data_IF_246019044256
#
_entry.id   IF_246019044256
#
_cell.length_a   1.000
_cell.length_b   1.000
_cell.length_c   1.000
_cell.angle_alpha   90.00
_cell.angle_beta   90.00
_cell.angle_gamma   90.00
#
_symmetry.space_group_name_H-M   'P 1'
#
loop_
_entity.id
_entity.type
_entity.pdbx_description
1 polymer ?
#
# COMPACT_ATOMS: atom_id res chain seq x y z
N UNK A 1 26.43 59.21 4.67
CA UNK A 1 25.26 58.06 4.76
C UNK A 1 26.22 57.01 3.72
N UNK A 2 26.43 56.35 4.62
CA UNK A 2 26.95 54.40 3.64
C UNK A 2 28.05 54.00 4.93
N UNK A 3 27.00 53.19 5.82
CA UNK A 3 27.67 51.79 5.91
C UNK A 3 27.06 51.01 7.28
N UNK A 4 25.63 50.58 5.95
CA UNK A 4 24.71 49.19 6.67
C UNK A 4 24.39 48.28 5.40
N UNK A 5 25.85 48.21 4.57
CA UNK A 5 25.09 47.17 3.47
C UNK A 5 26.11 46.16 3.79
N UNK A 6 27.18 46.38 4.25
CA UNK A 6 27.86 44.67 4.80
C UNK A 6 27.58 43.40 5.71
N UNK A 7 27.01 44.21 6.73
CA UNK A 7 26.55 43.27 7.90
C UNK A 7 24.97 42.39 7.33
N UNK A 8 24.24 42.41 6.14
CA UNK A 8 23.35 42.22 5.68
C UNK A 8 23.65 40.79 5.47
N UNK A 9 24.57 41.02 4.32
CA UNK A 9 25.26 39.74 3.41
C UNK A 9 26.12 38.38 4.10
N UNK A 10 26.54 38.86 5.60
CA UNK A 10 27.65 37.94 5.96
C UNK A 10 26.39 37.15 6.94
N UNK A 11 25.41 37.86 7.31
CA UNK A 11 24.08 37.03 8.24
C UNK A 11 22.94 36.18 6.88
N UNK A 12 23.09 36.00 6.62
CA UNK A 12 22.79 35.15 5.24
C UNK A 12 23.19 34.16 4.98
N UNK A 13 24.88 34.24 4.81
CA UNK A 13 25.57 33.02 4.88
C UNK A 13 25.54 31.96 5.82
N UNK A 14 25.83 32.65 6.96
CA UNK A 14 26.00 32.22 8.44
C UNK A 14 24.31 31.48 8.72
N UNK A 15 23.07 31.90 8.52
CA UNK A 15 21.93 31.22 8.46
C UNK A 15 22.00 30.16 7.56
N UNK A 16 22.61 30.45 5.96
CA UNK A 16 21.84 29.44 5.34
C UNK A 16 22.92 28.26 5.49
N UNK A 17 24.52 28.56 5.57
CA UNK A 17 25.10 27.14 6.91
C UNK A 17 24.48 26.77 7.66
N UNK A 18 23.81 27.63 8.49
CA UNK A 18 23.10 26.82 9.80
C UNK A 18 22.34 25.77 9.50
N UNK A 19 21.13 26.27 8.23
CA UNK A 19 20.41 25.76 7.66
C UNK A 19 20.34 24.68 6.75
N UNK A 20 21.63 24.43 6.51
CA UNK A 20 22.13 22.93 5.95
C UNK A 20 22.31 22.14 6.72
N UNK A 21 23.28 22.69 7.59
CA UNK A 21 23.92 21.79 8.87
C UNK A 21 22.58 20.91 9.71
N UNK A 22 21.55 21.91 9.88
CA UNK A 22 20.68 21.15 10.87
C UNK A 22 19.43 20.38 9.97
N UNK A 23 19.22 20.64 8.44
CA UNK A 23 19.04 19.88 7.56
C UNK A 23 19.73 18.31 7.31
N UNK A 24 21.09 18.81 7.01
CA UNK A 24 21.89 17.56 7.44
C UNK A 24 21.87 16.77 8.25
N UNK A 25 21.90 17.13 9.36
CA UNK A 25 21.69 16.41 10.76
C UNK A 25 20.53 15.55 10.66
N UNK A 26 18.87 16.02 10.33
CA UNK A 26 17.73 15.44 10.05
C UNK A 26 17.89 14.13 9.61
N UNK A 27 18.20 12.80 10.31
CA UNK A 27 18.05 11.55 9.96
C UNK A 27 16.22 11.47 9.35
N UNK A 28 16.23 11.14 8.65
CA UNK A 28 14.23 10.75 7.97
C UNK A 28 14.97 8.69 8.56
N UNK A 29 13.63 8.63 9.48
CA UNK A 29 14.01 7.43 10.11
C UNK A 29 12.73 6.27 8.92
N UNK A 30 12.36 6.68 8.19
CA UNK A 30 11.94 5.88 6.64
C UNK A 30 11.05 6.72 5.62
N UNK A 31 10.88 6.40 4.66
CA UNK A 31 10.06 6.90 3.12
C UNK A 31 8.73 6.98 3.61
N UNK A 32 8.16 8.14 2.64
CA UNK A 32 6.24 8.52 3.12
C UNK A 32 6.04 7.40 2.57
N UNK A 33 6.14 6.13 1.32
CA UNK A 33 5.59 5.09 1.05
C UNK A 33 6.58 4.02 0.98
N UNK A 34 5.99 2.48 1.14
CA UNK A 34 6.82 1.27 0.60
C UNK A 34 6.08 0.78 -0.44
N UNK A 35 7.29 0.03 -1.24
CA UNK A 35 6.81 -0.42 -2.57
C UNK A 35 8.30 -1.60 -3.02
N UNK A 36 7.82 -2.81 -3.31
CA UNK A 36 8.66 -3.75 -3.68
C UNK A 36 7.83 -5.27 -4.20
N UNK A 37 8.68 -6.70 -4.31
CA UNK A 37 8.11 -7.56 -4.23
C UNK A 37 8.66 -8.20 -2.66
N UNK A 38 7.59 -9.55 -2.36
CA UNK A 38 7.58 -10.14 -1.56
C UNK A 38 8.44 -11.63 -2.04
N UNK A 39 9.78 -12.14 -1.85
CA UNK A 39 9.87 -13.44 -1.66
C UNK A 39 8.77 -14.85 -1.53
N UNK A 40 8.86 -15.39 -2.38
CA UNK A 40 8.44 -16.40 -2.00
C UNK A 40 6.68 -16.27 -1.49
N UNK A 41 5.78 -15.52 -2.54
CA UNK A 41 4.47 -15.97 -2.24
C UNK A 41 3.54 -17.09 -2.18
N UNK A 42 2.90 -17.28 -1.16
CA UNK A 42 2.64 -18.68 -1.25
C UNK A 42 1.20 -18.47 -2.19
N UNK A 43 0.43 -19.14 -2.26
CA UNK A 43 -0.89 -19.04 -2.90
C UNK A 43 -2.28 -18.72 -1.96
N UNK A 44 -2.70 -17.94 -2.06
CA UNK A 44 -3.15 -17.44 -0.94
C UNK A 44 -4.82 -18.40 -0.63
N UNK A 45 -5.19 -19.61 -1.93
CA UNK A 45 -6.33 -20.34 -2.04
C UNK A 45 -7.63 -19.73 -1.30
N UNK A 46 -7.98 -18.70 -2.78
CA UNK A 46 -9.20 -17.94 -2.16
C UNK A 46 -10.56 -18.75 -2.67
N UNK A 47 -11.26 -18.24 -1.57
CA UNK A 47 -12.89 -19.10 -1.70
C UNK A 47 -13.51 -17.77 -1.46
N UNK A 48 -14.61 -17.96 -2.67
CA UNK A 48 -15.51 -16.69 -2.73
C UNK A 48 -17.07 -17.29 -1.98
N UNK A 49 -17.55 -15.99 -1.59
CA UNK A 49 -19.43 -17.09 -0.56
C UNK A 49 -19.93 -17.37 -2.30
N UNK A 50 -20.66 -18.39 -1.87
CA UNK A 50 -21.67 -18.72 -3.47
C UNK A 50 -20.45 -19.26 -4.88
N UNK A 51 -19.26 -19.59 -4.46
CA UNK A 51 -18.41 -20.20 -5.80
C UNK A 51 -18.37 -21.72 -4.87
N UNK A 52 -18.41 -22.84 -5.30
CA UNK A 52 -17.91 -23.93 -4.47
C UNK A 52 -16.63 -24.35 -4.72
N UNK A 53 -16.21 -23.85 -5.88
CA UNK A 53 -14.52 -23.98 -6.25
C UNK A 53 -13.78 -23.13 -5.96
N UNK A 54 -12.57 -23.61 -5.45
CA UNK A 54 -11.49 -22.63 -5.02
C UNK A 54 -10.69 -21.90 -6.18
N UNK A 55 -10.54 -20.99 -6.12
CA UNK A 55 -9.98 -19.67 -7.04
C UNK A 55 -8.26 -20.34 -7.08
N UNK A 56 -8.44 -21.19 -8.59
CA UNK A 56 -6.80 -21.52 -9.16
C UNK A 56 -6.47 -20.45 -9.53
N UNK A 57 -4.70 -20.28 -9.40
CA UNK A 57 -4.32 -19.52 -10.56
C UNK A 57 -2.84 -20.36 -11.51
N UNK A 58 -3.11 -20.24 -12.80
CA UNK A 58 -3.85 -19.03 -13.73
C UNK A 58 -5.05 -18.70 -13.66
N UNK A 59 -6.06 -17.65 -13.65
CA UNK A 59 -6.97 -17.57 -13.64
C UNK A 59 -7.45 -18.56 -15.12
N UNK A 60 -8.49 -18.92 -15.23
CA UNK A 60 -9.06 -19.85 -16.32
C UNK A 60 -10.88 -18.52 -16.73
N UNK A 61 -11.26 -18.71 -18.33
CA UNK A 61 -12.63 -17.80 -18.47
C UNK A 61 -13.44 -18.91 -17.53
N UNK A 62 -13.57 -19.77 -17.81
CA UNK A 62 -14.88 -20.02 -17.16
C UNK A 62 -14.77 -19.49 -15.16
N UNK A 63 -13.65 -19.63 -14.37
CA UNK A 63 -13.46 -19.02 -13.12
C UNK A 63 -13.70 -17.65 -13.48
N UNK A 64 -13.28 -16.73 -14.40
CA UNK A 64 -13.57 -15.35 -14.68
C UNK A 64 -14.77 -15.18 -14.49
N UNK A 65 -15.54 -15.85 -15.54
CA UNK A 65 -17.08 -15.74 -14.92
C UNK A 65 -18.02 -15.31 -14.02
N UNK A 66 -17.51 -16.79 -13.42
CA UNK A 66 -17.72 -16.84 -12.04
C UNK A 66 -17.49 -16.10 -11.07
N UNK A 67 -16.66 -15.44 -11.09
CA UNK A 67 -15.87 -14.55 -10.07
C UNK A 67 -16.81 -13.08 -10.55
N UNK A 68 -16.98 -12.79 -11.72
CA UNK A 68 -17.80 -11.55 -12.03
C UNK A 68 -19.33 -11.81 -11.69
N UNK A 69 -19.95 -12.69 -11.59
CA UNK A 69 -21.51 -13.21 -11.27
C UNK A 69 -21.23 -12.69 -9.45
N UNK A 70 -20.47 -12.89 -9.16
CA UNK A 70 -20.32 -12.72 -7.56
C UNK A 70 -19.89 -10.87 -7.67
N UNK A 71 -19.43 -10.43 -8.16
CA UNK A 71 -18.43 -9.31 -8.40
C UNK A 71 -19.75 -8.22 -8.36
N UNK A 72 -19.20 -6.83 -7.92
CA UNK A 72 -19.79 -5.24 -8.33
C UNK A 72 -18.79 -4.67 -9.47
N UNK A 73 -19.33 -3.78 -10.51
CA UNK A 73 -18.50 -2.48 -10.85
C UNK A 73 -17.75 -1.85 -10.05
N UNK A 74 -16.18 -1.99 -9.85
CA UNK A 74 -15.75 -1.15 -9.29
C UNK A 74 -15.77 0.32 -9.41
N UNK A 75 -16.13 0.70 -8.40
CA UNK A 75 -16.30 2.63 -8.71
C UNK A 75 -14.70 3.10 -8.74
N UNK A 76 -14.83 4.41 -9.32
CA UNK A 76 -13.92 5.06 -9.65
C UNK A 76 -13.82 6.44 -8.81
N UNK A 77 -12.83 7.00 -7.92
CA UNK A 77 -12.28 7.90 -7.40
C UNK A 77 -11.86 9.31 -8.52
N UNK A 78 -13.03 10.16 -9.08
CA UNK A 78 -12.22 11.28 -9.44
C UNK A 78 -12.44 12.76 -8.32
N UNK A 79 -11.59 12.87 -7.78
CA UNK A 79 -11.43 13.94 -6.91
C UNK A 79 -12.33 13.92 -5.66
N UNK A 80 -13.14 14.31 -5.28
CA UNK A 80 -14.68 14.14 -4.31
C UNK A 80 -15.65 13.54 -4.81
N UNK A 81 -15.65 12.74 -5.65
CA UNK A 81 -16.87 12.26 -6.61
C UNK A 81 -16.72 10.41 -6.94
N UNK A 82 -16.99 9.60 -6.81
CA UNK A 82 -17.52 8.43 -7.49
C UNK A 82 -18.19 8.28 -8.36
N UNK A 83 -17.46 8.45 -9.46
CA UNK A 83 -17.44 7.85 -10.84
C UNK A 83 -17.77 6.74 -10.99
N UNK A 84 -18.50 6.28 -12.23
CA UNK A 84 -18.69 4.91 -12.74
C UNK A 84 -18.70 5.19 -13.63
N UNK A 85 -17.22 5.44 -14.74
CA UNK A 85 -17.10 5.69 -15.75
C UNK A 85 -16.00 3.87 -16.16
N UNK A 86 -17.14 3.44 -17.28
CA UNK A 86 -16.41 2.41 -17.90
C UNK A 86 -15.78 2.69 -18.95
N UNK A 87 -15.62 3.69 -19.53
CA UNK A 87 -14.45 3.69 -20.89
C UNK A 87 -12.94 3.90 -20.52
N UNK A 88 -12.85 4.28 -19.04
CA UNK A 88 -11.79 4.28 -18.36
C UNK A 88 -11.07 3.04 -17.64
N UNK A 89 -11.70 2.05 -17.02
CA UNK A 89 -11.66 1.33 -16.56
C UNK A 89 -12.63 -0.28 -16.58
N UNK A 90 -13.02 -1.05 -16.95
CA UNK A 90 -13.89 -2.18 -16.51
C UNK A 90 -12.91 -3.24 -15.98
N UNK A 91 -13.40 -2.79 -14.26
CA UNK A 91 -13.01 -3.59 -13.41
C UNK A 91 -13.89 -3.54 -12.02
N UNK A 92 -13.91 -5.14 -12.09
CA UNK A 92 -14.48 -5.59 -11.20
C UNK A 92 -14.48 -5.61 -9.69
N UNK A 93 -15.32 -5.46 -8.57
CA UNK A 93 -14.67 -5.59 -7.35
C UNK A 93 -15.88 -6.44 -6.33
N UNK A 94 -14.96 -7.12 -5.33
CA UNK A 94 -16.08 -7.54 -4.07
C UNK A 94 -15.08 -7.25 -2.97
N UNK A 95 -16.05 -6.98 -2.38
CA UNK A 95 -15.83 -6.81 -0.67
C UNK A 95 -15.13 -7.79 0.22
N UNK A 96 -14.34 -7.69 0.85
CA UNK A 96 -13.99 -8.41 1.78
C UNK A 96 -14.69 -9.42 2.51
N UNK A 97 -15.99 -9.02 3.24
CA UNK A 97 -16.72 -10.10 3.80
C UNK A 97 -17.11 -11.12 2.80
N UNK A 98 -17.49 -10.85 1.53
CA UNK A 98 -17.34 -12.06 0.57
C UNK A 98 -16.64 -13.04 -0.15
N UNK A 99 -14.85 -13.30 0.62
CA UNK A 99 -14.03 -14.10 0.52
C UNK A 99 -13.18 -14.48 2.00
N UNK A 100 -12.32 -15.81 1.29
CA UNK A 100 -11.61 -16.03 2.79
C UNK A 100 -10.48 -16.07 1.75
N UNK A 101 -9.28 -16.32 2.61
CA UNK A 101 -8.01 -16.57 2.22
C UNK A 101 -7.67 -17.92 3.46
N UNK A 102 -7.52 -18.97 2.61
CA UNK A 102 -7.73 -20.23 3.46
C UNK A 102 -6.07 -20.88 3.57
N UNK A 103 -4.90 -20.26 2.97
CA UNK A 103 -3.72 -20.92 3.10
C UNK A 103 -3.33 -20.10 4.31
N UNK A 104 -2.87 -20.93 5.29
CA UNK A 104 -2.72 -21.00 6.71
C UNK A 104 -0.99 -20.07 6.05
N UNK A 105 -0.17 -20.73 5.13
CA UNK A 105 1.20 -20.23 5.37
C UNK A 105 1.56 -18.90 4.40
N UNK A 106 0.13 -18.19 3.18
CA UNK A 106 -0.04 -17.25 3.09
C UNK A 106 -0.50 -16.16 4.55
N UNK A 107 -1.22 -16.37 5.20
CA UNK A 107 -1.48 -15.58 6.56
C UNK A 107 -0.83 -15.21 7.74
N UNK A 108 0.58 -16.20 7.47
CA UNK A 108 1.45 -16.51 8.97
C UNK A 108 2.58 -15.84 8.17
N UNK A 109 3.16 -16.39 6.59
CA UNK A 109 4.43 -16.20 6.17
C UNK A 109 4.60 -15.10 5.68
N UNK A 110 3.52 -15.11 4.51
CA UNK A 110 3.29 -13.38 3.59
C UNK A 110 3.02 -11.98 4.27
N UNK A 111 2.16 -12.37 4.69
CA UNK A 111 1.61 -11.42 5.97
C UNK A 111 2.53 -10.80 7.30
N UNK A 112 3.58 -11.74 7.92
CA UNK A 112 4.45 -11.43 8.88
C UNK A 112 5.63 -10.82 7.66
N UNK A 113 6.20 -11.04 6.68
CA UNK A 113 7.19 -10.63 5.71
C UNK A 113 6.90 -8.99 5.37
N UNK A 114 5.47 -9.14 5.01
CA UNK A 114 5.26 -7.54 4.94
C UNK A 114 4.82 -6.61 5.58
N UNK A 115 4.26 -7.14 7.06
CA UNK A 115 4.28 -6.48 8.25
C UNK A 115 6.51 -5.61 8.66
N UNK A 116 7.13 -6.60 8.14
CA UNK A 116 8.05 -6.66 8.59
C UNK A 116 9.22 -5.35 7.75
N UNK A 117 8.55 -5.62 6.11
CA UNK A 117 9.23 -4.84 4.75
C UNK A 117 8.14 -3.59 5.77
N UNK A 118 6.99 -3.25 5.63
CA UNK A 118 6.26 -2.01 5.99
C UNK A 118 6.84 -1.15 6.93
N UNK A 119 7.16 -2.14 8.36
CA UNK A 119 8.37 -1.24 9.60
C UNK A 119 9.39 -0.96 8.72
N UNK A 120 10.31 -1.44 8.05
CA UNK A 120 11.29 -1.06 7.56
C UNK A 120 11.03 0.06 6.61
N UNK A 121 10.68 0.33 5.73
CA UNK A 121 9.97 1.07 4.60
C UNK A 121 9.63 2.36 5.42
N UNK A 122 8.63 2.35 5.95
CA UNK A 122 8.14 3.60 6.72
C UNK A 122 9.30 3.96 7.66
N UNK A 123 9.89 3.50 8.25
CA UNK A 123 10.80 3.82 8.77
C UNK A 123 10.36 3.62 10.97
N UNK A 124 9.70 2.20 10.81
CA UNK A 124 9.11 2.45 11.80
C UNK A 124 9.76 1.37 13.15
N UNK A 125 9.23 1.69 14.80
CA UNK A 125 10.25 0.66 15.72
C UNK A 125 9.89 -0.23 15.24
N UNK A 126 10.67 -1.76 15.69
CA UNK A 126 10.97 -2.69 15.25
C UNK A 126 9.95 -3.38 16.14
N UNK A 127 9.71 -2.66 17.23
CA UNK A 127 8.59 -3.11 18.41
C UNK A 127 7.59 -3.22 18.18
N UNK A 128 7.27 -2.19 17.24
CA UNK A 128 5.82 -2.53 16.86
C UNK A 128 5.50 -3.45 15.86
N UNK A 129 5.94 -4.41 15.70
CA UNK A 129 5.68 -5.88 15.49
C UNK A 129 5.67 -7.04 16.21
N UNK A 130 6.79 -6.35 17.35
CA UNK A 130 6.66 -7.15 18.78
C UNK A 130 5.38 -7.12 19.55
N UNK A 131 4.55 -5.91 19.81
CA UNK A 131 3.42 -5.48 20.54
C UNK A 131 2.23 -5.14 19.59
N UNK A 132 2.19 -5.85 18.30
CA UNK A 132 1.00 -6.20 17.70
C UNK A 132 0.46 -5.18 17.39
N UNK A 133 1.26 -3.70 17.30
CA UNK A 133 1.08 -2.56 16.81
C UNK A 133 0.64 -1.94 15.41
N UNK A 134 0.55 -3.12 14.14
CA UNK A 134 0.25 -2.95 13.09
C UNK A 134 -0.78 -4.50 12.76
N UNK A 135 -1.92 -3.66 12.58
CA UNK A 135 -3.10 -4.75 11.73
C UNK A 135 -3.12 -4.77 10.14
N UNK A 136 -3.39 -6.04 9.25
CA UNK A 136 -3.42 -5.63 8.14
C UNK A 136 -4.54 -6.15 7.58
N UNK A 137 -5.59 -5.55 7.30
CA UNK A 137 -6.98 -5.35 6.52
C UNK A 137 -7.26 -5.64 5.77
N UNK A 138 -7.72 -6.73 4.73
CA UNK A 138 -7.98 -6.77 3.07
C UNK A 138 -9.23 -5.96 3.24
N UNK A 139 -8.64 -5.22 1.98
CA UNK A 139 -9.42 -3.62 1.52
C UNK A 139 -10.40 -4.21 0.52
N UNK A 140 -10.16 -4.40 -0.59
CA UNK A 140 -11.39 -5.34 -1.76
C UNK A 140 -10.46 -6.40 -2.46
N UNK A 141 -11.09 -7.05 -3.21
CA UNK A 141 -10.80 -7.85 -4.36
C UNK A 141 -10.94 -7.25 -5.73
N UNK A 142 -9.92 -6.90 -6.34
CA UNK A 142 -10.10 -6.24 -7.97
C UNK A 142 -10.17 -7.42 -8.96
N UNK A 143 -10.64 -7.96 -9.73
CA UNK A 143 -10.86 -8.53 -11.17
C UNK A 143 -10.56 -7.62 -12.00
N UNK A 144 -9.58 -7.31 -13.14
CA UNK A 144 -8.98 -6.40 -13.96
C UNK A 144 -9.62 -7.33 -15.26
N UNK A 145 -9.73 -6.66 -16.41
CA UNK A 145 -10.52 -7.22 -17.52
C UNK A 145 -9.40 -6.44 -18.73
#
# INVERSE_FOLDING_TARGET
MSSNKSKRKDNNSTFQQMLNRTFNDVRKSGDYCGSGRLPDVHDPKVMINGIQELIKFPLVSSQVKLIIEKCSLAPFGRQDKTILDTSIRHTWQLDPSSFIITNSEWNIYTLNNLKSKIVSDLGLHNDWIKNDLIDLQLYKFLLYE
#
